data_IF_706514488212
#
_entry.id   IF_706514488212
#
_cell.length_a   1.000
_cell.length_b   1.000
_cell.length_c   1.000
_cell.angle_alpha   90.00
_cell.angle_beta   90.00
_cell.angle_gamma   90.00
#
_symmetry.space_group_name_H-M   'P 1'
#
loop_
_entity.id
_entity.type
_entity.pdbx_description
1 polymer ?
#
# COMPACT_ATOMS: atom_id res chain seq x y z
N UNK A 1 -8.69 15.32 45.85
CA UNK A 1 -9.39 14.98 45.46
C UNK A 1 -9.65 15.80 43.82
N UNK A 2 -8.52 16.74 43.04
CA UNK A 2 -8.66 17.66 42.45
C UNK A 2 -7.47 17.32 41.25
N UNK A 3 -7.02 15.96 41.28
CA UNK A 3 -6.96 15.03 40.06
C UNK A 3 -7.28 14.46 39.29
N UNK A 4 -8.72 13.67 39.82
CA UNK A 4 -9.37 13.33 38.71
C UNK A 4 -10.23 14.24 38.16
N UNK A 5 -10.48 15.65 38.06
CA UNK A 5 -11.10 16.52 37.06
C UNK A 5 -10.33 16.71 35.82
N UNK A 6 -8.98 16.22 35.74
CA UNK A 6 -8.34 17.16 34.45
C UNK A 6 -8.59 15.99 33.69
N UNK A 7 -8.52 14.18 34.21
CA UNK A 7 -8.32 13.37 33.06
C UNK A 7 -9.60 13.25 33.02
N UNK A 8 -10.44 13.02 32.92
CA UNK A 8 -11.95 13.38 32.28
C UNK A 8 -12.24 14.43 31.19
N UNK A 9 -11.67 15.60 31.11
CA UNK A 9 -11.71 16.12 30.17
C UNK A 9 -10.87 15.57 28.57
N UNK A 10 -10.40 14.62 28.45
CA UNK A 10 -9.28 13.96 27.19
C UNK A 10 -10.65 13.41 26.23
N UNK A 11 -10.75 14.39 26.17
CA UNK A 11 -11.44 14.19 24.59
C UNK A 11 -11.08 13.22 23.87
N UNK A 12 -11.88 12.08 23.47
CA UNK A 12 -11.99 10.90 23.35
C UNK A 12 -11.73 10.98 22.12
N UNK A 13 -10.35 10.80 21.17
CA UNK A 13 -10.46 10.57 19.80
C UNK A 13 -11.65 10.26 19.06
N UNK A 14 -12.56 10.98 17.83
CA UNK A 14 -13.61 11.12 17.25
C UNK A 14 -13.31 9.78 16.61
N UNK A 15 -14.06 8.63 16.07
CA UNK A 15 -13.39 7.56 15.45
C UNK A 15 -13.86 8.42 13.58
N UNK A 16 -13.24 7.96 12.72
CA UNK A 16 -12.74 8.56 11.49
C UNK A 16 -14.82 8.47 10.87
N UNK A 17 -15.00 7.64 11.39
CA UNK A 17 -16.95 7.22 11.02
C UNK A 17 -17.66 8.12 12.03
N UNK A 18 -17.19 8.46 12.87
CA UNK A 18 -18.16 9.70 13.90
C UNK A 18 -19.61 8.79 14.35
N UNK A 19 -20.54 9.96 14.89
CA UNK A 19 -21.60 9.48 15.17
C UNK A 19 -22.41 8.42 14.21
N UNK A 20 -22.10 8.96 13.29
CA UNK A 20 -22.53 8.68 12.29
C UNK A 20 -22.81 7.13 11.11
N UNK A 21 -21.85 6.11 12.32
CA UNK A 21 -21.77 4.70 12.13
C UNK A 21 -23.19 4.17 13.08
N UNK A 22 -23.69 5.43 14.10
CA UNK A 22 -25.22 4.47 14.32
C UNK A 22 -26.25 4.97 12.92
N UNK A 23 -26.94 4.25 13.18
CA UNK A 23 -28.16 4.17 12.40
C UNK A 23 -29.17 5.43 12.93
N UNK A 24 -29.63 4.92 14.24
CA UNK A 24 -30.18 6.07 14.67
C UNK A 24 -29.80 7.50 14.70
N UNK A 25 -28.61 8.41 14.57
CA UNK A 25 -27.67 9.33 14.45
C UNK A 25 -28.25 9.74 13.32
N UNK A 26 -28.27 9.16 12.11
CA UNK A 26 -28.50 9.14 11.02
C UNK A 26 -29.84 9.56 10.44
N UNK A 27 -30.63 8.89 11.14
CA UNK A 27 -32.35 9.15 10.72
C UNK A 27 -32.73 10.64 11.60
N UNK A 28 -32.10 10.71 12.75
CA UNK A 28 -32.06 12.41 13.51
C UNK A 28 -31.36 13.62 12.54
N UNK A 29 -30.74 13.68 11.58
CA UNK A 29 -30.18 14.38 11.47
C UNK A 29 -28.94 14.94 11.99
N UNK A 30 -28.05 16.35 11.57
CA UNK A 30 -26.84 16.63 12.78
C UNK A 30 -27.92 18.19 13.03
N UNK A 31 -27.44 18.47 14.09
CA UNK A 31 -27.70 19.89 15.07
C UNK A 31 -26.80 20.60 14.57
N UNK A 32 -27.05 22.23 14.56
CA UNK A 32 -26.24 23.41 13.82
C UNK A 32 -24.68 22.82 14.65
N UNK A 33 -24.51 22.55 15.69
CA UNK A 33 -23.64 22.57 16.50
C UNK A 33 -22.59 21.77 16.06
N UNK A 34 -23.04 19.94 15.87
CA UNK A 34 -22.10 19.26 15.10
C UNK A 34 -22.09 19.17 13.74
N UNK A 35 -22.64 19.97 13.19
CA UNK A 35 -22.41 20.60 11.88
C UNK A 35 -20.96 21.41 11.29
N UNK A 36 -21.12 22.31 12.61
CA UNK A 36 -19.90 23.40 12.29
C UNK A 36 -18.43 22.33 13.34
N UNK A 37 -18.57 21.69 14.08
CA UNK A 37 -17.27 20.49 14.42
C UNK A 37 -17.06 19.62 13.31
N UNK A 38 -18.52 19.29 12.69
CA UNK A 38 -17.64 18.55 11.09
C UNK A 38 -16.97 19.41 9.90
N UNK A 39 -17.42 20.68 10.08
CA UNK A 39 -16.96 21.43 9.07
C UNK A 39 -14.92 21.72 9.41
N UNK A 40 -15.13 21.80 10.63
CA UNK A 40 -13.53 21.56 11.59
C UNK A 40 -13.10 20.61 11.16
N UNK A 41 -13.24 19.37 11.12
CA UNK A 41 -13.02 18.13 11.47
C UNK A 41 -12.54 17.86 9.77
N UNK A 42 -13.49 18.23 9.25
CA UNK A 42 -13.06 18.27 7.49
C UNK A 42 -12.35 19.30 7.14
N UNK A 43 -11.93 20.78 7.47
CA UNK A 43 -10.83 21.64 7.50
C UNK A 43 -9.47 20.63 8.09
N UNK A 44 -9.58 19.87 8.80
CA UNK A 44 -8.24 19.50 9.45
C UNK A 44 -7.66 18.27 9.04
N UNK A 45 -8.78 17.70 8.18
CA UNK A 45 -8.14 16.78 6.99
C UNK A 45 -7.62 17.04 5.53
N UNK A 46 -7.46 18.48 5.62
CA UNK A 46 -6.69 18.84 4.72
C UNK A 46 -5.04 19.11 4.71
N UNK A 47 -4.56 18.42 3.98
CA UNK A 47 -2.89 18.74 4.45
C UNK A 47 -1.95 19.97 3.80
N UNK A 48 -1.14 20.50 4.85
CA UNK A 48 -0.44 21.32 4.70
C UNK A 48 0.00 21.53 2.82
N UNK A 49 -0.23 22.36 2.45
CA UNK A 49 0.51 22.24 1.15
C UNK A 49 1.95 22.23 1.15
N UNK A 50 2.67 22.17 2.10
CA UNK A 50 4.42 21.41 2.10
C UNK A 50 4.35 20.24 2.21
N UNK A 51 3.31 19.30 2.67
CA UNK A 51 3.36 17.83 3.00
C UNK A 51 2.58 17.31 1.16
N UNK A 52 3.23 16.14 0.75
CA UNK A 52 4.41 15.44 1.24
C UNK A 52 5.68 15.47 1.01
N UNK A 53 6.68 15.87 2.33
CA UNK A 53 8.10 16.34 2.10
C UNK A 53 9.35 15.21 1.83
N UNK A 54 9.50 14.79 1.14
CA UNK A 54 10.53 13.57 0.52
C UNK A 54 11.83 14.12 1.65
N UNK A 55 11.87 13.02 2.56
CA UNK A 55 13.49 13.43 3.60
C UNK A 55 14.73 12.90 2.45
N UNK A 56 15.65 13.60 2.51
CA UNK A 56 16.72 13.47 1.55
C UNK A 56 17.42 12.48 2.65
N UNK A 57 17.62 11.26 1.91
CA UNK A 57 18.99 9.98 2.58
C UNK A 57 17.67 8.82 3.24
N UNK A 58 16.38 9.04 3.19
CA UNK A 58 15.41 8.56 4.10
C UNK A 58 15.05 7.33 3.58
N UNK A 59 15.32 7.07 1.89
CA UNK A 59 15.07 6.11 1.44
C UNK A 59 16.59 5.21 1.44
N UNK A 60 17.27 5.75 1.36
CA UNK A 60 18.53 4.93 1.82
C UNK A 60 18.78 4.33 3.41
N UNK A 61 18.53 5.43 4.38
CA UNK A 61 18.80 4.65 5.80
C UNK A 61 17.78 3.93 5.82
N UNK A 62 16.36 3.96 5.40
CA UNK A 62 15.48 2.76 5.69
C UNK A 62 15.62 1.03 4.59
N UNK A 63 16.32 1.35 3.83
CA UNK A 63 16.85 0.13 2.74
C UNK A 63 18.37 -0.20 3.18
N UNK A 64 18.02 -1.69 3.34
CA UNK A 64 19.93 -2.28 3.01
C UNK A 64 20.46 -1.81 1.37
N UNK A 65 21.57 -1.80 1.45
CA UNK A 65 22.24 -2.10 -0.22
C UNK A 65 21.83 -2.85 -1.00
N UNK A 66 21.64 -4.01 -0.36
CA UNK A 66 21.39 -5.44 -0.98
C UNK A 66 19.94 -5.46 -1.59
N UNK A 67 18.81 -5.10 -0.93
CA UNK A 67 17.52 -4.50 -1.07
C UNK A 67 17.59 -3.98 -1.76
N UNK A 68 18.34 -2.72 -1.85
CA UNK A 68 18.40 -1.68 -3.38
C UNK A 68 18.71 -2.26 -4.50
N UNK A 69 19.86 -3.00 -4.32
CA UNK A 69 19.74 -3.61 -5.54
C UNK A 69 19.16 -4.49 -6.60
N UNK A 70 18.34 -5.65 -5.97
CA UNK A 70 17.17 -6.22 -5.96
C UNK A 70 15.85 -5.09 -6.86
N UNK A 71 15.94 -4.54 -6.02
CA UNK A 71 14.65 -3.24 -6.49
C UNK A 71 15.41 -2.51 -7.72
N UNK A 72 16.17 -2.08 -7.80
CA UNK A 72 16.82 -1.12 -9.14
C UNK A 72 16.09 -1.38 -10.52
N UNK A 73 16.11 -2.40 -10.48
CA UNK A 73 15.76 -2.66 -12.63
C UNK A 73 13.96 -2.23 -11.92
N UNK A 74 13.31 -2.78 -10.99
CA UNK A 74 11.91 -2.23 -11.48
C UNK A 74 11.72 -0.93 -10.79
N UNK A 75 12.55 -0.24 -10.40
CA UNK A 75 12.52 0.98 -9.88
C UNK A 75 12.95 1.84 -10.84
N UNK A 76 13.53 1.28 -11.94
CA UNK A 76 13.87 2.04 -13.77
C UNK A 76 12.90 2.31 -14.14
N UNK A 77 12.64 0.81 -14.11
CA UNK A 77 10.99 0.96 -15.17
C UNK A 77 9.70 1.99 -14.82
N UNK A 78 9.55 1.82 -13.45
CA UNK A 78 8.37 2.33 -12.59
C UNK A 78 8.65 4.27 -12.26
N UNK A 79 9.60 4.29 -12.12
CA UNK A 79 10.18 5.74 -11.51
C UNK A 79 9.66 6.97 -12.90
N UNK A 80 10.38 7.13 -14.45
CA UNK A 80 9.33 7.59 -15.14
C UNK A 80 8.09 7.28 -15.08
N UNK A 81 7.24 6.59 -15.12
CA UNK A 81 5.76 6.20 -15.08
C UNK A 81 5.12 7.04 -13.62
N UNK A 82 5.46 7.35 -12.58
CA UNK A 82 4.92 8.34 -11.73
C UNK A 82 4.33 9.66 -11.93
N UNK A 83 4.88 10.13 -12.96
CA UNK A 83 3.94 11.38 -13.06
C UNK A 83 2.74 11.06 -14.26
N UNK A 84 2.55 10.26 -14.97
CA UNK A 84 1.08 9.70 -15.64
C UNK A 84 0.45 9.10 -15.09
N UNK A 85 1.15 8.12 -13.99
CA UNK A 85 0.21 7.02 -13.69
C UNK A 85 -0.54 7.77 -11.60
N UNK A 86 0.51 8.35 -11.34
CA UNK A 86 0.53 8.70 -9.98
C UNK A 86 1.15 7.36 -8.71
N UNK A 87 1.65 8.08 -7.68
CA UNK A 87 2.87 7.54 -6.83
C UNK A 87 2.19 6.32 -6.48
N UNK A 88 0.65 6.16 -5.46
CA UNK A 88 0.03 4.97 -5.15
C UNK A 88 -0.11 3.89 -6.53
N UNK A 89 -0.54 4.02 -7.81
CA UNK A 89 -0.47 3.51 -8.63
C UNK A 89 0.85 2.94 -9.32
N UNK A 90 1.72 3.49 -9.37
CA UNK A 90 2.93 3.07 -9.52
C UNK A 90 3.19 1.62 -8.71
N UNK A 91 3.00 2.54 -7.42
CA UNK A 91 3.61 1.40 -6.42
C UNK A 91 3.22 -0.04 -6.14
N UNK A 92 1.71 0.02 -6.63
CA UNK A 92 0.88 -0.94 -6.59
C UNK A 92 1.28 -1.94 -7.70
N UNK A 93 1.56 -0.94 -9.12
CA UNK A 93 2.01 -1.94 -10.42
C UNK A 93 3.00 -2.58 -10.00
N UNK A 94 4.39 -2.07 -9.75
CA UNK A 94 5.68 -2.62 -9.26
C UNK A 94 5.45 -3.89 -8.49
N UNK A 95 4.99 -3.92 -7.40
CA UNK A 95 4.75 -4.90 -6.40
C UNK A 95 3.92 -5.84 -7.15
N UNK A 96 2.79 -5.91 -8.19
CA UNK A 96 2.32 -6.79 -9.30
C UNK A 96 3.06 -7.29 -10.19
N UNK A 97 3.66 -6.56 -11.19
CA UNK A 97 4.89 -6.73 -11.98
C UNK A 97 5.82 -7.54 -10.91
N UNK A 98 6.45 -7.96 -10.25
CA UNK A 98 7.57 -8.62 -9.66
C UNK A 98 7.12 -9.54 -9.21
N UNK A 99 5.72 -10.19 -8.78
CA UNK A 99 5.31 -11.50 -8.24
C UNK A 99 4.44 -11.85 -9.34
N UNK A 100 4.00 -11.33 -10.78
CA UNK A 100 3.57 -12.07 -11.79
C UNK A 100 4.43 -12.32 -12.61
N UNK A 101 5.39 -11.77 -12.87
CA UNK A 101 6.96 -11.68 -13.65
C UNK A 101 7.40 -13.30 -13.26
N UNK A 102 7.43 -13.28 -11.48
CA UNK A 102 8.30 -14.57 -11.31
C UNK A 102 7.46 -15.52 -10.93
N UNK A 103 6.24 -15.56 -10.81
CA UNK A 103 5.23 -16.34 -10.81
C UNK A 103 5.27 -17.22 -12.78
N UNK A 104 4.68 -16.36 -13.69
CA UNK A 104 5.27 -16.62 -15.02
C UNK A 104 6.54 -17.61 -15.16
N UNK A 105 7.35 -17.22 -14.83
CA UNK A 105 9.15 -17.55 -15.02
C UNK A 105 8.81 -18.92 -14.25
N UNK A 106 8.49 -19.18 -12.87
CA UNK A 106 8.54 -20.77 -12.60
C UNK A 106 7.21 -21.67 -13.31
N UNK A 107 6.24 -20.94 -13.90
CA UNK A 107 5.17 -21.97 -14.67
C UNK A 107 6.33 -22.14 -15.91
N UNK A 108 6.80 -21.56 -16.50
CA UNK A 108 7.88 -21.97 -17.85
C UNK A 108 8.54 -22.83 -17.38
N UNK A 109 9.59 -22.40 -16.42
CA UNK A 109 10.57 -23.50 -16.24
C UNK A 109 10.26 -24.89 -16.04
N UNK A 110 9.06 -24.98 -14.93
CA UNK A 110 8.31 -25.99 -14.86
C UNK A 110 8.21 -26.88 -15.76
N UNK A 111 7.63 -26.51 -17.20
CA UNK A 111 6.88 -27.09 -18.11
C UNK A 111 8.12 -27.62 -19.18
N UNK A 112 9.10 -26.50 -19.37
CA UNK A 112 10.26 -26.79 -20.28
C UNK A 112 10.82 -28.52 -19.35
N UNK A 113 11.56 -28.13 -18.07
CA UNK A 113 11.41 -29.20 -17.19
C UNK A 113 11.10 -30.41 -17.22
N UNK A 114 9.93 -30.77 -17.59
CA UNK A 114 8.86 -31.50 -17.48
C UNK A 114 9.07 -31.89 -19.02
N UNK A 115 8.86 -30.99 -20.05
CA UNK A 115 9.15 -31.28 -22.08
C UNK A 115 10.72 -32.56 -21.95
N UNK A 116 11.58 -31.66 -21.10
CA UNK A 116 13.20 -32.68 -21.14
C UNK A 116 13.20 -33.83 -20.82
N UNK A 117 12.56 -34.31 -19.50
CA UNK A 117 12.46 -35.49 -18.92
C UNK A 117 11.41 -36.19 -19.71
N UNK A 118 10.63 -35.61 -20.22
CA UNK A 118 9.52 -37.03 -20.94
C UNK A 118 10.22 -37.27 -22.63
N UNK A 119 11.19 -36.08 -23.08
CA UNK A 119 11.72 -36.69 -24.37
C UNK A 119 12.61 -37.13 -23.98
N UNK A 120 13.62 -37.52 -23.06
CA UNK A 120 14.72 -38.26 -22.32
C UNK A 120 14.15 -39.56 -22.48
N UNK A 121 13.05 -39.68 -21.71
CA UNK A 121 12.83 -41.11 -21.28
C UNK A 121 12.17 -41.82 -22.79
N UNK A 122 11.40 -40.76 -23.67
CA UNK A 122 11.42 -41.34 -25.25
C UNK A 122 12.25 -42.15 -26.10
N UNK A 123 13.91 -41.17 -25.79
CA UNK A 123 15.08 -41.46 -26.45
C UNK A 123 15.48 -42.91 -25.71
N UNK A 124 15.31 -43.19 -23.97
CA UNK A 124 15.91 -43.97 -23.73
C UNK A 124 14.96 -45.26 -24.18
N UNK A 125 13.75 -45.32 -24.07
CA UNK A 125 12.94 -46.27 -24.45
C UNK A 125 13.37 -46.93 -26.35
N UNK A 126 13.69 -45.83 -26.87
CA UNK A 126 13.87 -46.20 -28.48
C UNK A 126 15.21 -46.83 -28.67
N UNK A 127 16.01 -46.63 -27.78
CA UNK A 127 17.74 -47.13 -27.14
C UNK A 127 17.59 -48.48 -27.01
N UNK A 128 16.70 -49.00 -26.18
CA UNK A 128 16.02 -50.88 -25.78
C UNK A 128 15.51 -51.41 -26.97
#
# INVERSE_FOLDING_TARGET
>A
MFLNFAIDKQVKAFPIEGPMKSSRYRVQGMTPEERAWRIQWLKDQVLSPNEPRPIPGYYQARLNPIRRFYRWPLETIFRPLIPTLGWETACRARWWTGRIGLSIAAVFLTVYYLNTIHKIGQLIQALK
#
